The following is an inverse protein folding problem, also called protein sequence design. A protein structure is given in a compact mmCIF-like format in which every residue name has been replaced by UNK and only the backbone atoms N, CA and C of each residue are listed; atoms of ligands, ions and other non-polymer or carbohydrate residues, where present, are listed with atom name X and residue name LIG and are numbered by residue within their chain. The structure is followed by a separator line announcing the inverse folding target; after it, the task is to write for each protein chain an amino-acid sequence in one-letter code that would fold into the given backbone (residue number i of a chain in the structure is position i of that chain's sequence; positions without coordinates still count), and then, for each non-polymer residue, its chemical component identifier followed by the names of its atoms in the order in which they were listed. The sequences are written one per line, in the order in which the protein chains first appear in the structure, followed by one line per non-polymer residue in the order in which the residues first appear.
data_IF_804937779590
#
_entry.id   IF_804937779590
#
_cell.length_a   1.000
_cell.length_b   1.000
_cell.length_c   1.000
_cell.angle_alpha   90.00
_cell.angle_beta   90.00
_cell.angle_gamma   90.00
#
_symmetry.space_group_name_H-M   'P 1'
#
loop_
_entity.id
_entity.type
_entity.pdbx_description
1 polymer ?
#
# COMPACT_ATOMS: atom_id res chain seq x y z
N UNK A 1 -47.19 -21.73 -34.38
CA UNK A 1 -46.46 -23.14 -34.44
C UNK A 1 -45.51 -22.87 -33.14
N UNK A 2 -45.17 -23.09 -31.89
CA UNK A 2 -46.24 -23.75 -30.93
C UNK A 2 -45.39 -23.20 -29.72
N UNK A 3 -46.89 -22.80 -28.41
CA UNK A 3 -47.32 -23.94 -27.50
C UNK A 3 -46.45 -24.13 -26.27
N UNK A 4 -46.73 -23.67 -25.27
CA UNK A 4 -46.49 -23.91 -23.80
C UNK A 4 -46.22 -23.24 -23.01
N UNK A 5 -47.49 -22.72 -22.28
CA UNK A 5 -47.89 -23.49 -21.28
C UNK A 5 -47.56 -23.72 -19.98
N UNK A 6 -47.84 -23.27 -19.05
CA UNK A 6 -47.14 -23.77 -17.68
C UNK A 6 -48.42 -22.69 -16.57
N UNK A 7 -49.28 -22.74 -15.81
CA UNK A 7 -49.60 -22.07 -14.95
C UNK A 7 -49.68 -22.75 -13.74
N UNK A 8 -50.42 -22.29 -12.55
CA UNK A 8 -49.99 -21.74 -11.25
C UNK A 8 -49.82 -22.74 -10.00
N UNK A 9 -49.07 -22.37 -8.99
CA UNK A 9 -49.10 -22.88 -7.68
C UNK A 9 -49.65 -21.45 -6.87
N UNK A 10 -50.73 -21.89 -6.49
CA UNK A 10 -50.79 -21.63 -4.53
C UNK A 10 -49.58 -21.72 -3.76
N UNK A 11 -49.78 -20.91 -3.05
CA UNK A 11 -49.18 -21.03 -1.75
C UNK A 11 -49.01 -19.64 -0.34
N UNK A 12 -50.61 -19.70 0.27
CA UNK A 12 -50.29 -19.05 1.06
C UNK A 12 -50.18 -19.27 2.94
N UNK A 13 -49.73 -18.88 3.76
CA UNK A 13 -49.38 -19.07 4.88
C UNK A 13 -47.97 -18.66 4.88
N UNK A 14 -47.92 -17.21 5.45
CA UNK A 14 -48.15 -16.37 6.94
C UNK A 14 -47.16 -17.04 7.68
N UNK A 15 -46.32 -16.33 8.72
CA UNK A 15 -45.86 -16.57 9.60
C UNK A 15 -44.19 -16.75 10.07
N UNK A 16 -43.34 -16.47 11.10
CA UNK A 16 -43.25 -15.68 12.07
C UNK A 16 -42.03 -15.66 12.73
N UNK A 17 -41.55 -15.17 13.34
CA UNK A 17 -40.00 -15.67 13.90
C UNK A 17 -38.57 -15.38 13.28
N UNK A 18 -37.77 -14.17 13.19
CA UNK A 18 -37.30 -13.77 14.51
C UNK A 18 -36.68 -15.08 15.17
N UNK A 19 -35.83 -15.21 15.15
CA UNK A 19 -34.88 -15.96 15.93
C UNK A 19 -33.25 -16.56 15.83
N UNK A 20 -32.91 -15.07 16.23
CA UNK A 20 -31.51 -15.07 15.89
C UNK A 20 -30.70 -16.43 15.97
N UNK A 21 -29.95 -16.91 15.52
CA UNK A 21 -29.27 -18.27 15.94
C UNK A 21 -27.57 -17.89 15.19
N UNK A 22 -26.90 -17.28 16.05
CA UNK A 22 -25.75 -17.27 16.16
C UNK A 22 -24.80 -18.28 16.71
N UNK A 23 -24.48 -19.19 15.64
CA UNK A 23 -22.85 -19.62 15.95
C UNK A 23 -22.00 -20.56 14.31
N UNK A 24 -21.15 -19.72 14.66
CA UNK A 24 -19.58 -20.11 13.92
C UNK A 24 -19.82 -21.08 12.66
N UNK A 25 -19.41 -20.11 11.54
CA UNK A 25 -19.19 -21.01 10.28
C UNK A 25 -17.46 -21.73 11.38
N UNK A 26 -17.22 -22.76 11.30
CA UNK A 26 -15.88 -23.16 10.98
C UNK A 26 -15.35 -22.61 9.18
N UNK A 27 -14.42 -22.10 9.39
CA UNK A 27 -13.47 -22.19 8.54
C UNK A 27 -12.78 -22.97 7.31
N UNK A 28 -13.16 -23.94 7.04
CA UNK A 28 -12.80 -25.06 6.31
C UNK A 28 -12.46 -24.33 4.94
N UNK A 29 -11.51 -23.52 4.36
CA UNK A 29 -11.40 -23.55 3.02
C UNK A 29 -11.26 -21.63 2.81
N UNK A 30 -10.18 -21.27 2.66
CA UNK A 30 -9.49 -20.59 1.90
C UNK A 30 -8.71 -20.38 1.25
N UNK A 31 -8.62 -21.59 0.00
CA UNK A 31 -7.58 -21.35 -1.22
C UNK A 31 -8.39 -20.15 -2.21
N UNK A 32 -7.58 -19.63 -2.27
CA UNK A 32 -8.40 -17.90 -3.23
C UNK A 32 -7.86 -16.60 -3.24
N UNK A 33 -6.15 -16.90 -3.36
CA UNK A 33 -5.61 -15.95 -4.52
C UNK A 33 -6.05 -15.66 -5.56
N UNK A 34 -7.00 -14.57 -5.78
CA UNK A 34 -7.80 -14.39 -6.65
C UNK A 34 -8.50 -13.09 -6.45
N UNK A 35 -7.53 -12.35 -7.13
CA UNK A 35 -8.44 -10.48 -7.75
C UNK A 35 -7.91 -9.61 -6.78
N UNK A 36 -7.05 -8.76 -6.37
CA UNK A 36 -6.85 -7.60 -5.84
C UNK A 36 -7.87 -6.78 -5.90
N UNK A 37 -9.03 -6.59 -5.16
CA UNK A 37 -9.87 -5.76 -5.75
C UNK A 37 -9.07 -4.60 -5.75
N UNK A 38 -9.91 -3.33 -6.48
CA UNK A 38 -9.29 -2.14 -6.45
C UNK A 38 -9.37 -1.50 -4.82
N UNK A 39 -9.86 -1.60 -4.43
CA UNK A 39 -10.30 -1.26 -3.26
C UNK A 39 -9.08 -1.41 -2.02
N UNK A 40 -8.28 -2.45 -2.00
CA UNK A 40 -6.93 -3.75 -1.81
C UNK A 40 -5.79 -2.32 -2.00
N UNK A 41 -5.84 -2.35 -3.30
CA UNK A 41 -4.82 -1.84 -4.12
C UNK A 41 -4.24 -0.10 -3.13
N UNK A 42 -5.62 0.42 -3.60
CA UNK A 42 -5.71 1.72 -2.94
C UNK A 42 -5.40 1.71 -1.01
N UNK A 43 -5.78 1.18 -0.51
CA UNK A 43 -5.35 0.91 0.99
C UNK A 43 -4.12 0.72 1.20
N UNK A 44 -3.39 -0.25 0.27
CA UNK A 44 -1.78 -0.27 0.62
C UNK A 44 -1.15 1.02 0.13
N UNK A 45 -1.62 1.22 -1.03
CA UNK A 45 -1.08 2.91 -1.35
C UNK A 45 -0.74 3.76 -0.11
N UNK A 46 -2.40 3.95 0.29
CA UNK A 46 -2.42 4.85 1.49
C UNK A 46 -1.91 4.31 2.94
N UNK A 47 -1.33 2.94 3.09
CA UNK A 47 -0.59 2.44 4.45
C UNK A 47 1.05 2.73 3.83
N UNK A 48 1.70 2.43 2.52
CA UNK A 48 2.65 2.82 2.38
C UNK A 48 2.81 4.75 2.51
N UNK A 49 1.82 5.46 1.89
CA UNK A 49 2.31 6.94 2.21
C UNK A 49 2.21 7.08 3.88
N UNK A 50 1.48 6.47 4.27
CA UNK A 50 1.14 6.62 6.31
C UNK A 50 2.22 6.25 6.71
N UNK A 51 2.77 5.44 6.57
CA UNK A 51 4.30 4.62 6.77
C UNK A 51 5.79 5.62 6.33
N UNK A 52 5.34 6.43 5.20
CA UNK A 52 6.65 7.33 4.68
C UNK A 52 6.17 8.39 5.33
N UNK A 53 5.14 9.11 5.58
CA UNK A 53 4.76 10.11 6.74
C UNK A 53 5.40 9.78 8.34
N UNK A 54 5.44 9.17 8.33
CA UNK A 54 6.31 8.56 9.91
C UNK A 54 7.93 8.92 10.03
N UNK A 55 8.29 9.22 8.91
CA UNK A 55 10.00 9.12 8.78
C UNK A 55 10.82 10.93 8.73
N UNK A 56 10.67 11.17 9.62
CA UNK A 56 11.29 12.82 9.15
C UNK A 56 12.90 12.85 8.90
N UNK A 57 12.90 13.94 8.27
CA UNK A 57 14.26 14.40 7.80
C UNK A 57 15.20 14.68 8.56
N UNK A 58 16.48 14.19 8.69
CA UNK A 58 17.29 14.55 10.21
C UNK A 58 17.82 16.25 9.83
N UNK A 59 18.07 16.67 10.64
CA UNK A 59 17.92 18.06 10.88
C UNK A 59 16.78 18.94 9.85
N UNK A 60 15.20 18.57 10.13
CA UNK A 60 14.33 18.96 9.51
C UNK A 60 13.00 18.85 10.34
N UNK A 61 12.06 19.80 10.72
CA UNK A 61 11.23 19.25 11.67
C UNK A 61 9.82 18.57 10.53
N UNK A 62 10.00 18.03 9.62
CA UNK A 62 9.68 17.82 8.60
C UNK A 62 9.63 16.79 8.10
N UNK A 63 8.25 15.80 7.52
CA UNK A 63 8.44 14.14 6.95
C UNK A 63 9.01 14.46 5.39
N UNK A 64 9.18 13.26 5.20
CA UNK A 64 10.00 12.85 3.97
C UNK A 64 8.83 13.38 2.77
N UNK A 65 7.52 12.70 3.21
CA UNK A 65 6.37 13.32 1.96
C UNK A 65 5.91 14.79 1.86
N UNK A 66 5.62 15.68 3.03
CA UNK A 66 5.68 16.74 3.18
C UNK A 66 6.77 17.33 2.61
N UNK A 67 7.75 16.79 2.95
CA UNK A 67 9.04 17.87 3.00
C UNK A 67 9.72 17.09 0.77
N UNK A 68 8.71 16.61 0.31
CA UNK A 68 8.56 16.32 -1.16
C UNK A 68 9.28 15.65 -1.28
N UNK A 69 10.45 14.84 -0.83
CA UNK A 69 11.00 13.92 -1.80
C UNK A 69 10.33 12.86 -1.84
N UNK A 70 9.31 12.12 -1.48
CA UNK A 70 8.59 11.17 -2.47
C UNK A 70 8.39 11.47 -3.63
N UNK A 71 8.77 11.05 -4.49
CA UNK A 71 8.08 11.54 -5.95
C UNK A 71 6.98 10.69 -6.81
N UNK A 72 7.16 8.82 -6.07
CA UNK A 72 6.06 8.64 -6.37
C UNK A 72 6.04 7.15 -5.72
N UNK A 73 5.21 6.30 -5.56
CA UNK A 73 5.13 5.07 -4.68
C UNK A 73 4.33 4.38 -5.86
N UNK A 74 4.69 3.25 -6.06
CA UNK A 74 3.93 1.91 -7.01
C UNK A 74 4.12 0.86 -5.88
N UNK A 75 2.82 0.39 -6.05
CA UNK A 75 2.73 -0.87 -5.36
C UNK A 75 2.01 -1.53 -6.16
N UNK A 76 2.87 -3.04 -6.10
CA UNK A 76 2.58 -4.10 -7.44
C UNK A 76 0.99 -4.84 -7.15
N UNK A 77 -0.04 -5.35 -7.83
CA UNK A 77 -1.00 -5.44 -8.22
C UNK A 77 -1.63 -6.46 -6.52
N UNK A 78 -0.52 -7.19 -6.10
CA UNK A 78 -0.26 -8.46 -4.86
C UNK A 78 -0.95 -7.44 -3.80
N UNK A 79 -0.04 -6.41 -3.57
CA UNK A 79 -0.09 -5.55 -2.58
C UNK A 79 0.94 -5.89 -1.97
N UNK A 80 1.95 -6.46 -1.88
CA UNK A 80 2.97 -6.87 -0.85
C UNK A 80 3.96 -6.33 -1.47
N UNK A 81 4.27 -6.11 -2.56
CA UNK A 81 5.55 -5.44 -3.53
C UNK A 81 5.43 -3.87 -3.38
N UNK A 82 6.29 -2.89 -3.07
CA UNK A 82 6.14 -1.72 -3.11
C UNK A 82 7.36 -1.09 -3.90
N UNK A 83 7.61 -0.19 -4.61
CA UNK A 83 8.68 0.88 -5.16
C UNK A 83 8.55 2.29 -5.07
N UNK A 84 9.60 2.93 -4.42
CA UNK A 84 9.45 4.37 -3.80
C UNK A 84 10.52 4.82 -4.56
N UNK A 85 9.83 6.04 -5.14
CA UNK A 85 10.71 6.54 -6.14
C UNK A 85 10.86 8.38 -5.18
N UNK A 86 12.02 7.87 -4.43
CA UNK A 86 12.82 9.09 -3.75
C UNK A 86 13.53 9.88 -4.76
N UNK A 87 13.33 11.64 -4.84
CA UNK A 87 13.97 12.35 -5.50
C UNK A 87 14.20 14.08 -4.13
N UNK A 88 15.26 14.30 -4.22
CA UNK A 88 15.64 15.34 -3.48
C UNK A 88 16.11 16.34 -4.82
N UNK A 89 15.94 17.03 -5.15
CA UNK A 89 16.24 18.56 -6.30
C UNK A 89 17.00 19.20 -5.25
N UNK A 90 18.53 18.45 -5.48
CA UNK A 90 19.58 19.59 -5.01
C UNK A 90 19.78 20.88 -6.37
N UNK A 91 19.00 21.84 -5.17
CA UNK A 91 20.02 22.95 -6.20
C UNK A 91 19.18 23.22 -7.20
N UNK A 92 17.66 24.09 -7.09
CA UNK A 92 17.59 25.28 -7.82
C UNK A 92 18.60 26.40 -7.65
N UNK A 93 19.18 26.79 -8.86
CA UNK A 93 20.10 27.78 -8.39
C UNK A 93 20.03 29.52 -8.14
N UNK A 94 18.49 29.58 -8.30
CA UNK A 94 17.53 30.66 -7.34
C UNK A 94 16.83 30.37 -6.57
N UNK A 95 17.54 29.40 -5.90
CA UNK A 95 16.76 28.70 -4.03
C UNK A 95 17.95 29.04 -3.06
N UNK A 96 17.86 30.06 -2.44
CA UNK A 96 18.91 30.79 -1.97
C UNK A 96 18.53 29.65 -0.53
N UNK A 97 17.19 29.23 -0.02
CA UNK A 97 16.93 28.22 1.21
C UNK A 97 16.92 26.55 0.96
N UNK A 98 17.25 26.56 -0.46
CA UNK A 98 17.12 24.80 -0.62
C UNK A 98 17.98 24.05 -0.06
N UNK A 99 17.25 23.19 1.17
CA UNK A 99 18.21 22.02 2.15
C UNK A 99 19.03 21.38 1.55
N UNK A 100 20.31 21.47 2.00
CA UNK A 100 21.02 20.05 1.55
C UNK A 100 21.06 18.93 2.10
N UNK A 101 20.53 18.05 1.83
CA UNK A 101 20.51 16.94 2.57
C UNK A 101 22.44 16.02 2.54
N UNK A 102 22.94 16.06 3.42
CA UNK A 102 24.32 15.46 3.09
C UNK A 102 24.26 13.67 2.70
N UNK A 103 24.73 12.93 2.62
CA UNK A 103 24.94 11.51 2.42
C UNK A 103 24.25 10.39 3.33
N UNK A 104 25.18 11.26 4.48
CA UNK A 104 25.11 10.56 5.77
C UNK A 104 23.55 10.84 5.95
N UNK A 105 22.79 11.80 5.95
CA UNK A 105 21.49 11.94 6.58
C UNK A 105 20.67 11.38 5.43
N UNK A 106 20.90 10.97 3.99
CA UNK A 106 20.36 10.44 2.85
C UNK A 106 19.84 8.62 2.88
N UNK A 107 21.31 8.69 3.68
CA UNK A 107 21.48 7.33 3.84
C UNK A 107 20.16 7.09 5.55
N UNK A 108 20.32 7.58 5.96
CA UNK A 108 19.40 7.41 7.55
C UNK A 108 17.98 7.53 7.12
N UNK A 109 17.57 8.66 5.89
CA UNK A 109 16.35 8.43 5.40
C UNK A 109 15.74 7.46 4.79
N UNK A 110 16.75 6.54 3.54
CA UNK A 110 16.53 5.31 2.92
C UNK A 110 16.51 4.30 3.64
N UNK A 111 17.46 4.06 5.33
CA UNK A 111 16.52 3.02 5.74
C UNK A 111 15.81 3.56 6.84
N UNK A 112 15.52 4.20 7.30
CA UNK A 112 14.33 4.61 7.91
C UNK A 112 12.77 4.39 7.16
N UNK A 113 12.80 4.82 5.94
CA UNK A 113 11.88 4.56 4.74
C UNK A 113 11.46 3.10 4.64
N UNK A 114 12.58 2.60 5.02
CA UNK A 114 12.41 1.25 4.34
C UNK A 114 11.95 0.05 5.67
N UNK A 115 12.36 0.30 6.90
CA UNK A 115 11.97 -0.17 8.17
C UNK A 115 10.59 0.43 8.54
N UNK A 116 10.14 1.53 8.04
CA UNK A 116 8.78 1.80 7.89
C UNK A 116 7.71 1.09 6.88
N UNK A 117 8.19 1.02 5.94
CA UNK A 117 7.74 0.20 4.89
C UNK A 117 7.30 -1.27 5.39
N UNK A 118 8.17 -1.64 5.97
CA UNK A 118 8.60 -3.11 6.30
C UNK A 118 7.75 -3.23 7.25
N UNK A 119 7.42 -2.47 8.56
CA UNK A 119 6.28 -2.37 9.60
C UNK A 119 5.44 -2.62 8.66
N UNK A 120 5.11 -1.63 7.93
CA UNK A 120 3.36 -2.25 6.73
C UNK A 120 3.03 -3.62 6.39
N UNK A 121 4.42 -4.71 6.74
CA UNK A 121 4.27 -5.84 6.06
C UNK A 121 4.26 -5.67 4.50
N UNK A 122 5.07 -5.10 3.82
CA UNK A 122 5.54 -4.84 2.93
C UNK A 122 7.10 -5.81 2.64
N UNK A 123 6.49 -7.03 2.04
CA UNK A 123 7.77 -8.15 1.70
C UNK A 123 8.54 -7.98 0.83
N UNK A 124 8.51 -6.75 -0.35
CA UNK A 124 9.56 -6.57 -1.03
C UNK A 124 9.32 -5.01 -1.24
N UNK A 125 10.54 -4.23 -0.99
CA UNK A 125 10.48 -3.07 -1.09
C UNK A 125 11.73 -2.17 -1.83
N UNK A 126 11.26 -1.75 -2.93
CA UNK A 126 12.36 -1.04 -3.93
C UNK A 126 12.48 0.51 -3.40
N UNK A 127 13.60 1.02 -2.82
CA UNK A 127 13.80 2.57 -2.75
C UNK A 127 14.77 2.72 -4.31
N UNK A 128 14.47 3.77 -4.65
CA UNK A 128 14.75 4.20 -6.19
C UNK A 128 15.35 5.49 -5.95
N UNK A 129 16.37 6.12 -6.19
CA UNK A 129 16.79 7.84 -6.39
C UNK A 129 16.34 8.00 -7.78
N UNK A 130 15.24 9.48 -7.98
CA UNK A 130 15.03 9.74 -8.86
C UNK A 130 15.53 10.26 -9.43
N UNK A 131 17.21 11.04 -9.86
CA UNK A 131 17.41 11.73 -10.37
C UNK A 131 18.77 11.06 -11.18
N UNK A 132 18.88 9.77 -10.85
CA UNK A 132 20.08 8.66 -11.32
C UNK A 132 19.26 7.54 -11.79
N UNK A 133 18.16 6.99 -11.18
CA UNK A 133 17.23 5.71 -11.21
C UNK A 133 18.14 4.76 -10.54
N UNK A 134 18.77 5.29 -9.94
CA UNK A 134 19.93 4.06 -8.80
C UNK A 134 19.24 3.15 -7.85
N UNK A 135 19.16 1.96 -7.49
CA UNK A 135 18.39 1.51 -6.44
C UNK A 135 19.40 1.72 -4.93
N UNK A 136 18.66 2.66 -4.40
CA UNK A 136 18.87 3.20 -2.82
C UNK A 136 18.94 1.95 -2.15
N UNK A 137 17.91 1.15 -2.06
CA UNK A 137 17.64 0.42 -1.10
C UNK A 137 17.23 -0.83 -1.93
N UNK A 138 17.47 -2.17 -1.31
CA UNK A 138 16.26 -3.51 -1.87
C UNK A 138 16.17 -4.09 -0.72
N UNK A 139 14.65 -4.61 -0.30
CA UNK A 139 14.73 -5.32 0.67
C UNK A 139 13.63 -6.33 0.29
N UNK A 140 13.39 -7.53 0.29
CA UNK A 140 13.10 -8.96 -0.19
C UNK A 140 13.21 -9.72 1.08
N UNK A 141 11.59 -9.96 1.80
CA UNK A 141 11.60 -11.29 3.10
C UNK A 141 11.91 -11.93 2.89
N UNK A 142 13.08 -13.06 3.24
CA UNK A 142 13.59 -14.27 3.45
C UNK A 142 14.27 -14.40 2.07
N UNK A 143 15.51 -13.18 1.73
CA UNK A 143 16.29 -13.36 0.98
C UNK A 143 17.15 -12.34 1.75
N UNK A 144 18.97 -13.03 1.85
CA UNK A 144 19.71 -12.75 2.16
C UNK A 144 20.93 -13.14 0.72
#
# INVERSE_FOLDING_TARGET
MGRGEGGPRVGLFSSLLRGLVVRRPGSSGAGGAAGGAPGVLAERIRAAEEALQSVMIPGYDVDIVSGGLVERIRVSYDGYSVMVVLGYKKSDPGCSTCRFISSVAWAKIVEAAREALRAQGFQRILLVDADTGAVLGDYREGGG
#
